data_IF_396967646845
#
_entry.id   IF_396967646845
#
_cell.length_a   1.000
_cell.length_b   1.000
_cell.length_c   1.000
_cell.angle_alpha   90.00
_cell.angle_beta   90.00
_cell.angle_gamma   90.00
#
_symmetry.space_group_name_H-M   'P 1'
#
loop_
_entity.id
_entity.type
_entity.pdbx_description
1 polymer ?
#
# COMPACT_ATOMS: atom_id res chain seq x y z
N UNK A 1 -16.14 7.37 -9.13
CA UNK A 1 -15.74 6.11 -10.04
C UNK A 1 -16.49 5.37 -10.47
N UNK A 2 -16.85 4.68 -8.83
CA UNK A 2 -17.35 3.75 -8.44
C UNK A 2 -19.00 3.25 -8.92
N UNK A 3 -19.43 4.24 -8.71
CA UNK A 3 -20.82 5.11 -9.02
C UNK A 3 -21.00 4.70 -10.82
N UNK A 4 -20.30 5.27 -11.42
CA UNK A 4 -20.45 5.25 -13.21
C UNK A 4 -20.03 3.69 -13.41
N UNK A 5 -19.21 2.89 -13.04
CA UNK A 5 -19.03 1.58 -13.05
C UNK A 5 -20.45 0.39 -12.39
N UNK A 6 -20.73 0.77 -11.88
CA UNK A 6 -22.23 0.34 -10.96
C UNK A 6 -23.23 0.68 -12.08
N UNK A 7 -23.38 1.89 -12.64
CA UNK A 7 -24.70 2.17 -13.23
C UNK A 7 -24.48 1.07 -14.84
N UNK A 8 -23.50 1.78 -15.05
CA UNK A 8 -23.10 0.66 -16.25
C UNK A 8 -22.89 -1.07 -16.49
N UNK A 9 -22.93 -1.35 -15.33
CA UNK A 9 -23.37 -2.84 -14.76
C UNK A 9 -24.40 -3.27 -15.10
N UNK A 10 -25.45 -2.50 -14.81
CA UNK A 10 -26.67 -2.80 -14.67
C UNK A 10 -27.26 -3.24 -15.98
N UNK A 11 -26.51 -2.70 -17.24
CA UNK A 11 -27.11 -2.39 -18.34
C UNK A 11 -27.17 -4.18 -19.60
N UNK A 12 -26.54 -5.13 -19.13
CA UNK A 12 -25.94 -6.32 -19.71
C UNK A 12 -26.23 -7.46 -19.38
N UNK A 13 -26.13 -8.53 -20.17
CA UNK A 13 -26.46 -10.02 -20.39
C UNK A 13 -25.45 -10.99 -19.79
N UNK A 14 -25.18 -11.87 -20.78
CA UNK A 14 -24.30 -12.74 -20.53
C UNK A 14 -22.49 -11.90 -20.72
N UNK A 15 -22.53 -11.11 -21.70
CA UNK A 15 -21.13 -10.27 -21.51
C UNK A 15 -20.87 -9.98 -20.43
N UNK A 16 -21.94 -9.24 -19.84
CA UNK A 16 -21.56 -8.60 -18.79
C UNK A 16 -20.79 -9.67 -17.33
N UNK A 17 -22.00 -10.83 -17.08
CA UNK A 17 -21.81 -11.67 -16.63
C UNK A 17 -19.80 -12.05 -16.81
N UNK A 18 -19.55 -12.33 -17.82
CA UNK A 18 -18.19 -12.78 -18.14
C UNK A 18 -17.17 -11.57 -17.33
N UNK A 19 -17.43 -10.69 -17.97
CA UNK A 19 -16.65 -9.35 -17.27
C UNK A 19 -16.75 -9.15 -16.13
N UNK A 20 -17.67 -9.59 -15.23
CA UNK A 20 -18.02 -9.24 -13.96
C UNK A 20 -17.22 -10.63 -13.31
N UNK A 21 -17.11 -11.45 -13.43
CA UNK A 21 -16.70 -12.49 -12.91
C UNK A 21 -14.72 -12.60 -12.81
N UNK A 22 -14.22 -11.72 -14.25
CA UNK A 22 -13.06 -11.67 -14.04
C UNK A 22 -12.49 -10.16 -13.31
N UNK A 23 -13.64 -9.46 -13.29
CA UNK A 23 -13.28 -7.90 -12.36
C UNK A 23 -13.13 -8.96 -11.04
N UNK A 24 -14.35 -9.55 -10.49
CA UNK A 24 -14.70 -10.01 -9.36
C UNK A 24 -13.52 -10.89 -8.66
N UNK A 25 -12.49 -11.47 -9.52
CA UNK A 25 -11.36 -12.06 -9.20
C UNK A 25 -10.13 -11.13 -9.20
N UNK A 26 -10.04 -10.25 -10.13
CA UNK A 26 -9.30 -9.17 -9.83
C UNK A 26 -9.63 -8.45 -8.50
N UNK A 27 -10.13 -8.12 -8.37
CA UNK A 27 -11.18 -7.03 -7.13
C UNK A 27 -10.38 -8.02 -5.84
N UNK A 28 -10.97 -9.62 -5.85
CA UNK A 28 -10.07 -10.06 -4.92
C UNK A 28 -8.79 -10.29 -4.67
N UNK A 29 -7.82 -10.40 -5.93
CA UNK A 29 -6.62 -10.58 -5.37
C UNK A 29 -6.07 -9.10 -5.18
N UNK A 30 -6.84 -7.85 -5.45
CA UNK A 30 -5.97 -6.76 -4.64
C UNK A 30 -6.19 -6.21 -3.45
N UNK A 31 -7.66 -6.91 -3.31
CA UNK A 31 -8.22 -6.91 -1.54
C UNK A 31 -7.31 -7.60 -0.92
N UNK A 32 -6.76 -8.79 -1.56
CA UNK A 32 -5.57 -9.54 -0.62
C UNK A 32 -4.28 -9.29 -0.88
N UNK A 33 -4.20 -8.07 -1.40
CA UNK A 33 -2.89 -8.18 -2.04
C UNK A 33 -2.56 -6.93 -0.34
N UNK A 34 -3.96 -5.71 -1.00
CA UNK A 34 -3.65 -4.92 0.13
C UNK A 34 -3.40 -5.31 1.62
N UNK A 35 -4.51 -6.36 1.99
CA UNK A 35 -4.42 -6.95 3.48
C UNK A 35 -2.85 -7.55 3.86
N UNK A 36 -2.26 -8.15 2.28
CA UNK A 36 -0.83 -8.59 2.56
C UNK A 36 0.58 -7.43 2.97
N UNK A 37 -0.02 -6.37 2.00
CA UNK A 37 0.99 -5.43 2.25
C UNK A 37 0.68 -5.16 3.64
N UNK A 38 -0.50 -4.34 4.37
CA UNK A 38 -0.88 -3.73 5.37
C UNK A 38 0.17 -4.55 6.58
N UNK A 39 -0.34 -5.91 6.76
CA UNK A 39 0.01 -6.80 7.26
C UNK A 39 1.71 -7.07 7.86
N UNK A 40 2.46 -7.10 6.38
CA UNK A 40 3.88 -7.17 6.30
C UNK A 40 4.58 -5.74 6.43
N UNK A 41 4.11 -4.83 6.86
CA UNK A 41 4.79 -3.30 6.65
C UNK A 41 6.23 -3.83 7.82
N UNK A 42 6.28 -4.50 8.82
CA UNK A 42 7.01 -4.52 9.63
C UNK A 42 8.15 -6.07 9.22
N UNK A 43 7.91 -7.17 8.60
CA UNK A 43 8.55 -7.99 7.79
C UNK A 43 9.24 -7.23 6.60
N UNK A 44 9.98 -8.16 6.04
CA UNK A 44 11.43 -8.11 5.06
C UNK A 44 10.47 -8.62 3.88
N UNK A 45 8.81 -9.34 4.18
CA UNK A 45 8.54 -9.30 2.52
C UNK A 45 8.47 -8.75 1.68
N UNK A 46 8.47 -8.67 0.35
CA UNK A 46 9.32 -8.10 -0.70
C UNK A 46 7.44 -8.09 -1.71
N UNK A 47 7.30 -6.90 -2.54
CA UNK A 47 5.99 -6.40 -3.58
C UNK A 47 6.54 -8.05 -4.58
N UNK A 48 7.01 -8.67 -5.00
CA UNK A 48 7.61 -9.60 -5.55
C UNK A 48 7.15 -10.81 -5.08
N UNK A 49 7.65 -10.99 -3.62
CA UNK A 49 6.93 -11.69 -3.11
C UNK A 49 5.75 -12.28 -2.56
N UNK A 50 4.87 -10.74 -2.39
CA UNK A 50 3.44 -11.00 -2.03
C UNK A 50 2.65 -11.21 -3.68
N UNK A 51 3.34 -10.82 -4.45
CA UNK A 51 2.95 -11.36 -6.38
C UNK A 51 2.52 -12.74 -6.25
N UNK A 52 3.88 -13.66 -5.46
CA UNK A 52 4.23 -14.25 -6.05
C UNK A 52 3.19 -15.88 -4.74
N UNK A 53 2.58 -15.02 -3.63
CA UNK A 53 2.17 -15.72 -2.74
C UNK A 53 0.45 -15.81 -3.39
N UNK A 54 0.06 -14.75 -3.95
CA UNK A 54 -0.82 -14.40 -4.73
C UNK A 54 -1.42 -15.14 -6.29
N UNK A 55 -0.36 -15.71 -6.76
CA UNK A 55 -0.11 -17.19 -7.87
C UNK A 55 0.12 -15.72 -8.97
N UNK A 56 0.38 -14.61 -8.92
CA UNK A 56 0.23 -14.09 -10.69
C UNK A 56 1.77 -13.06 -10.48
N UNK A 57 2.20 -12.97 -11.58
CA UNK A 57 3.53 -12.32 -12.32
C UNK A 57 3.86 -11.19 -11.84
N UNK A 58 4.67 -10.44 -11.25
CA UNK A 58 4.91 -9.43 -10.55
C UNK A 58 4.34 -8.26 -12.02
N UNK A 59 5.00 -8.51 -12.94
CA UNK A 59 4.95 -7.68 -13.89
C UNK A 59 3.11 -7.44 -13.85
N UNK A 60 2.92 -8.40 -14.00
CA UNK A 60 0.43 -8.45 -14.42
C UNK A 60 0.23 -7.74 -12.75
N UNK A 61 0.67 -8.10 -11.56
CA UNK A 61 0.66 -7.65 -10.24
C UNK A 61 0.69 -6.49 -10.50
N UNK A 62 1.86 -5.51 -10.81
CA UNK A 62 1.72 -3.95 -10.53
C UNK A 62 0.80 -3.20 -11.83
N UNK A 63 0.42 -4.06 -12.75
CA UNK A 63 -0.70 -3.30 -13.37
C UNK A 63 -1.95 -3.40 -12.89
N UNK A 64 -2.22 -4.40 -12.69
CA UNK A 64 -3.70 -4.85 -12.19
C UNK A 64 -3.36 -3.80 -10.85
N UNK A 65 -3.08 -3.86 -10.31
CA UNK A 65 -2.86 -2.98 -8.74
C UNK A 65 -2.63 -1.78 -9.04
N UNK A 66 -2.14 -0.87 -10.04
CA UNK A 66 -2.34 0.18 -10.14
C UNK A 66 -3.53 0.78 -11.04
N UNK A 67 -3.79 -0.37 -12.08
CA UNK A 67 -5.15 -0.11 -12.64
C UNK A 67 -6.51 0.42 -11.39
N UNK A 68 -6.48 -1.13 -10.46
CA UNK A 68 -7.56 -0.87 -9.17
C UNK A 68 -7.48 0.08 -8.07
N UNK A 69 -6.09 0.82 -8.20
CA UNK A 69 -5.87 1.38 -6.53
C UNK A 69 -5.24 2.86 -7.26
N UNK A 70 -4.86 3.29 -8.43
CA UNK A 70 -3.98 4.02 -8.73
C UNK A 70 -3.04 4.53 -8.95
N UNK A 71 -2.08 3.84 -7.83
CA UNK A 71 -0.69 3.61 -7.46
C UNK A 71 -0.15 2.64 -7.65
N UNK A 72 1.44 2.34 -7.68
CA UNK A 72 2.36 1.04 -8.00
C UNK A 72 2.35 0.43 -6.94
N UNK A 73 2.11 -0.71 -6.44
CA UNK A 73 2.30 -1.63 -5.00
C UNK A 73 3.58 -1.27 -4.14
N UNK A 74 4.43 -0.93 -4.66
CA UNK A 74 6.09 -0.16 -3.65
C UNK A 74 5.41 1.02 -3.26
N UNK A 75 4.77 1.81 -4.22
CA UNK A 75 4.54 3.12 -3.62
C UNK A 75 2.97 3.17 -2.71
N UNK A 76 2.54 2.10 -2.62
CA UNK A 76 0.86 1.87 -1.59
C UNK A 76 1.73 1.45 -0.52
N UNK A 77 3.00 0.44 -0.48
CA UNK A 77 3.55 0.12 0.57
C UNK A 77 4.47 1.09 1.33
N UNK A 78 4.83 2.06 0.64
CA UNK A 78 5.61 2.63 1.40
C UNK A 78 4.86 3.85 1.77
N UNK A 79 3.68 4.44 1.35
CA UNK A 79 2.69 5.39 1.70
C UNK A 79 1.90 4.69 3.73
N UNK A 80 1.51 3.55 3.22
CA UNK A 80 1.24 2.99 4.79
C UNK A 80 2.55 2.66 5.93
N UNK A 81 3.69 2.64 4.89
CA UNK A 81 5.10 2.59 6.00
C UNK A 81 4.78 3.75 6.94
N UNK A 82 4.96 4.86 6.03
CA UNK A 82 4.84 6.44 6.55
C UNK A 82 3.72 6.59 7.51
N UNK A 83 2.56 6.12 7.26
CA UNK A 83 1.15 6.54 8.20
C UNK A 83 1.69 5.61 9.22
N UNK A 84 2.14 4.59 9.27
CA UNK A 84 2.39 3.44 10.72
C UNK A 84 3.64 4.37 11.56
N UNK A 85 4.63 5.02 10.38
CA UNK A 85 5.63 5.94 11.36
C UNK A 85 5.00 6.84 12.22
N UNK A 86 3.68 7.97 11.69
CA UNK A 86 2.93 8.87 12.29
C UNK A 86 2.59 7.82 13.26
N UNK A 87 2.03 7.03 13.58
CA UNK A 87 1.52 6.43 14.79
C UNK A 87 2.65 5.83 16.00
N UNK A 88 3.44 5.55 15.18
CA UNK A 88 4.62 4.85 16.32
C UNK A 88 5.29 6.52 16.89
N UNK A 89 5.53 7.61 15.80
CA UNK A 89 6.22 8.83 16.55
C UNK A 89 5.41 9.31 17.69
N UNK A 90 4.04 8.81 17.35
CA UNK A 90 2.98 9.92 18.18
C UNK A 90 2.91 9.05 19.46
N UNK A 91 2.92 7.45 19.66
CA UNK A 91 2.31 6.72 20.51
C UNK A 91 3.75 5.79 21.11
N UNK A 92 5.15 5.93 20.84
CA UNK A 92 6.19 5.23 21.41
C UNK A 92 6.99 6.36 21.51
N UNK A 93 8.52 5.74 22.73
CA UNK A 93 9.20 6.30 22.86
C UNK A 93 10.39 6.10 22.02
N UNK A 94 10.11 4.85 20.69
CA UNK A 94 11.32 4.68 19.85
C UNK A 94 11.93 5.56 19.23
N UNK A 95 13.34 5.45 18.70
CA UNK A 95 13.50 6.91 18.49
C UNK A 95 13.45 6.65 16.78
N UNK A 96 14.07 7.66 16.30
CA UNK A 96 13.38 7.97 14.52
C UNK A 96 14.55 6.57 13.70
N UNK A 97 15.70 6.56 15.03
CA UNK A 97 16.41 5.00 13.83
C UNK A 97 15.13 4.05 14.15
N UNK A 98 15.00 3.69 15.10
CA UNK A 98 14.37 2.82 15.67
C UNK A 98 13.14 2.05 14.62
N UNK A 99 12.28 3.35 14.82
CA UNK A 99 11.27 3.07 13.59
C UNK A 99 11.74 2.87 12.21
N UNK A 100 12.66 3.88 11.88
CA UNK A 100 12.73 3.29 10.02
C UNK A 100 13.99 1.95 9.97
N UNK A 101 14.13 1.25 10.84
CA UNK A 101 14.66 0.00 10.69
C UNK A 101 13.06 -1.02 10.89
N UNK A 102 12.33 -0.54 12.12
CA UNK A 102 11.31 -1.55 12.02
C UNK A 102 10.35 -1.57 10.74
N UNK A 103 10.12 -0.50 10.14
CA UNK A 103 9.39 -0.32 8.78
C UNK A 103 10.10 -0.81 7.81
N UNK A 104 11.07 -1.23 7.82
CA UNK A 104 12.36 -1.78 6.83
C UNK A 104 12.56 -0.78 5.77
N UNK A 105 12.51 0.56 6.24
CA UNK A 105 13.46 1.01 5.29
C UNK A 105 14.85 1.23 5.29
N UNK A 106 15.38 1.46 3.61
CA UNK A 106 17.15 1.22 3.32
C UNK A 106 17.94 1.63 4.89
N UNK A 107 17.27 2.88 5.17
CA UNK A 107 18.56 4.03 5.91
C UNK A 107 17.62 4.97 6.97
N UNK A 108 17.83 5.19 7.90
CA UNK A 108 17.38 6.26 8.42
C UNK A 108 17.08 7.38 7.92
N UNK A 109 18.38 8.04 6.69
CA UNK A 109 18.34 9.19 6.24
C UNK A 109 17.18 8.87 5.55
N UNK A 110 17.36 8.07 4.68
CA UNK A 110 15.98 7.68 3.51
C UNK A 110 14.68 7.92 4.18
N UNK A 111 14.21 7.36 4.96
CA UNK A 111 13.02 7.77 5.85
C UNK A 111 12.93 8.75 5.99
N UNK A 112 14.18 9.36 6.78
CA UNK A 112 13.47 11.00 7.31
C UNK A 112 13.22 11.79 5.84
N UNK A 113 14.03 11.50 5.17
CA UNK A 113 13.47 12.10 3.86
C UNK A 113 12.42 12.01 3.23
N UNK A 114 11.91 10.68 2.91
CA UNK A 114 11.07 10.09 2.39
C UNK A 114 9.33 10.60 3.17
N UNK A 115 9.39 10.87 4.72
CA UNK A 115 8.81 10.93 5.24
C UNK A 115 8.20 13.08 5.01
N UNK A 116 9.65 13.37 5.58
CA UNK A 116 9.83 14.97 4.77
C UNK A 116 8.98 15.22 3.90
N UNK A 117 9.33 14.52 2.67
CA UNK A 117 8.50 14.98 1.48
C UNK A 117 7.28 14.14 1.46
N UNK A 118 6.77 13.77 2.45
CA UNK A 118 5.18 13.59 2.11
C UNK A 118 4.31 14.10 3.23
N UNK A 119 4.85 14.72 4.26
CA UNK A 119 4.57 15.00 5.87
C UNK A 119 4.62 16.77 5.75
N UNK A 120 5.95 16.96 4.93
CA UNK A 120 6.14 18.27 5.18
C UNK A 120 7.05 18.40 6.07
N UNK A 121 7.02 17.92 6.81
CA UNK A 121 8.18 17.87 8.68
C UNK A 121 8.85 16.78 8.69
N UNK A 122 10.13 17.07 9.31
CA UNK A 122 11.14 15.78 9.49
C UNK A 122 10.65 14.72 10.54
N UNK A 123 11.11 13.81 10.95
CA UNK A 123 10.43 12.46 11.70
C UNK A 123 10.17 13.56 13.18
N UNK A 124 11.38 14.12 13.45
CA UNK A 124 11.54 14.33 14.70
C UNK A 124 10.65 15.92 15.43
N UNK A 125 10.33 16.64 14.48
CA UNK A 125 9.43 17.68 14.51
C UNK A 125 8.33 17.42 14.10
N UNK A 126 8.09 16.30 14.07
CA UNK A 126 6.59 15.70 13.78
C UNK A 126 5.98 15.28 15.08
N UNK A 127 6.78 14.29 15.85
CA UNK A 127 7.06 14.32 17.25
C UNK A 127 6.67 15.07 18.05
N UNK A 128 7.56 16.58 18.03
CA UNK A 128 7.07 17.14 18.98
C UNK A 128 5.81 17.88 18.91
N UNK A 129 5.53 17.74 17.63
CA UNK A 129 4.01 18.36 17.14
C UNK A 129 2.88 17.86 17.90
N UNK A 130 3.16 16.54 17.85
CA UNK A 130 2.17 15.54 17.92
C UNK A 130 2.15 15.42 19.71
N UNK A 131 2.49 15.49 20.51
CA UNK A 131 3.11 15.21 21.83
C UNK A 131 3.25 16.94 22.46
#
# INVERSE_FOLDING_TARGET
AGIVNHLIGKMYSLERNIILSKDSKHVDIINRARLRIRESLEDTLTIQEIAQELGISYSSFRKLFKEHTGFAPALYQQTLKLQRAKELLSTTDESIKEIAYRLNFESPDYFSAKFKSQTGMKPSDFRNTTR
#
